data_IF_464525584309
#
_entry.id   IF_464525584309
#
_cell.length_a   1.000
_cell.length_b   1.000
_cell.length_c   1.000
_cell.angle_alpha   90.00
_cell.angle_beta   90.00
_cell.angle_gamma   90.00
#
_symmetry.space_group_name_H-M   'P 1'
#
loop_
_entity.id
_entity.type
_entity.pdbx_description
1 polymer ?
#
# COMPACT_ATOMS: atom_id res chain seq x y z
N UNK A 1 -33.61 -46.52 -18.55
CA UNK A 1 -33.08 -45.23 -18.39
C UNK A 1 -33.76 -44.05 -18.20
N UNK A 2 -34.01 -43.59 -16.66
CA UNK A 2 -34.63 -42.26 -16.11
C UNK A 2 -34.34 -41.67 -14.98
N UNK A 3 -32.83 -42.37 -14.38
CA UNK A 3 -32.54 -41.77 -12.80
C UNK A 3 -31.54 -40.67 -13.30
N UNK A 4 -31.27 -40.42 -13.49
CA UNK A 4 -29.65 -39.61 -13.93
C UNK A 4 -29.79 -38.18 -14.71
N UNK A 5 -30.89 -37.36 -15.01
CA UNK A 5 -31.13 -36.05 -15.56
C UNK A 5 -31.25 -35.32 -14.18
N UNK A 6 -31.60 -35.56 -13.10
CA UNK A 6 -31.45 -35.06 -11.90
C UNK A 6 -30.24 -35.16 -10.93
N UNK A 7 -29.47 -35.42 -11.20
CA UNK A 7 -28.61 -35.85 -10.41
C UNK A 7 -26.98 -34.86 -11.24
N UNK A 8 -27.23 -34.68 -12.89
CA UNK A 8 -26.66 -34.13 -13.77
C UNK A 8 -26.97 -32.38 -13.46
N UNK A 9 -28.21 -32.58 -13.52
CA UNK A 9 -28.72 -30.67 -13.03
C UNK A 9 -28.23 -30.64 -11.68
N UNK A 10 -28.01 -31.06 -10.69
CA UNK A 10 -27.82 -30.69 -9.20
C UNK A 10 -26.37 -30.74 -9.48
N UNK A 11 -25.50 -31.52 -10.28
CA UNK A 11 -24.49 -31.06 -10.37
C UNK A 11 -23.55 -29.82 -10.88
N UNK A 12 -24.98 -29.44 -11.87
CA UNK A 12 -24.58 -28.51 -12.95
C UNK A 12 -24.58 -27.01 -11.81
N UNK A 13 -25.79 -27.08 -10.88
CA UNK A 13 -26.00 -25.89 -9.67
C UNK A 13 -24.94 -26.23 -9.30
N UNK A 14 -24.19 -26.97 -8.71
CA UNK A 14 -23.09 -27.36 -7.95
C UNK A 14 -22.10 -26.48 -8.42
N UNK A 15 -21.48 -26.30 -9.64
CA UNK A 15 -20.15 -26.20 -10.08
C UNK A 15 -20.54 -24.67 -10.61
N UNK A 16 -21.75 -24.72 -10.99
CA UNK A 16 -21.88 -23.15 -11.51
C UNK A 16 -22.46 -21.92 -10.21
N UNK A 17 -22.70 -22.58 -9.19
CA UNK A 17 -22.98 -22.03 -7.95
C UNK A 17 -21.23 -21.76 -7.90
N UNK A 18 -20.23 -22.59 -7.65
CA UNK A 18 -19.20 -22.21 -7.01
C UNK A 18 -17.99 -21.86 -7.84
N UNK A 19 -18.17 -21.55 -9.31
CA UNK A 19 -17.44 -21.03 -10.57
C UNK A 19 -18.00 -19.16 -10.20
N UNK A 20 -19.36 -18.86 -9.59
CA UNK A 20 -20.15 -17.46 -9.13
C UNK A 20 -19.52 -17.31 -8.29
N UNK A 21 -19.33 -17.61 -6.92
CA UNK A 21 -18.44 -17.27 -6.16
C UNK A 21 -17.04 -16.97 -5.94
N UNK A 22 -16.32 -17.57 -7.21
CA UNK A 22 -14.72 -17.25 -7.47
C UNK A 22 -14.97 -16.05 -8.10
N UNK A 23 -16.16 -15.93 -9.01
CA UNK A 23 -16.21 -14.09 -10.03
C UNK A 23 -16.21 -12.91 -9.49
N UNK A 24 -17.12 -12.58 -8.45
CA UNK A 24 -17.42 -11.49 -7.54
C UNK A 24 -16.44 -10.84 -6.82
N UNK A 25 -15.57 -11.67 -6.84
CA UNK A 25 -14.68 -11.35 -5.69
C UNK A 25 -12.20 -11.08 -6.12
N UNK A 26 -12.85 -10.79 -7.47
CA UNK A 26 -11.01 -10.42 -8.16
C UNK A 26 -10.85 -8.86 -7.78
N UNK A 27 -11.62 -8.15 -6.71
CA UNK A 27 -11.28 -6.75 -7.02
C UNK A 27 -10.94 -6.32 -5.62
N UNK A 28 -9.56 -6.14 -5.88
CA UNK A 28 -8.80 -5.93 -4.28
C UNK A 28 -9.59 -4.76 -3.43
N UNK A 29 -9.85 -4.66 -2.04
CA UNK A 29 -10.49 -3.56 -1.59
C UNK A 29 -9.88 -2.32 -1.48
N UNK A 30 -10.16 -1.23 -1.12
CA UNK A 30 -9.66 0.01 -1.13
C UNK A 30 -8.70 -0.40 0.60
N UNK A 31 -9.22 -1.06 1.30
CA UNK A 31 -8.57 -1.06 2.74
C UNK A 31 -7.48 -2.04 2.29
N UNK A 32 -7.32 -3.69 1.33
CA UNK A 32 -5.99 -3.81 0.60
C UNK A 32 -5.30 -3.01 0.10
N UNK A 33 -5.87 -1.91 -0.66
CA UNK A 33 -4.73 -1.35 -1.75
C UNK A 33 -3.98 -0.44 -0.80
N UNK A 34 -4.73 0.00 0.30
CA UNK A 34 -4.27 1.04 1.29
C UNK A 34 -2.96 0.42 1.98
N UNK A 35 -2.89 -0.52 2.60
CA UNK A 35 -2.12 -1.56 2.60
C UNK A 35 -0.90 -2.23 2.32
N UNK A 36 -1.37 -2.32 0.67
CA UNK A 36 -0.11 -2.42 0.29
C UNK A 36 0.82 -1.26 0.04
N UNK A 37 0.00 -0.20 -0.12
CA UNK A 37 0.59 0.81 -0.55
C UNK A 37 1.56 1.33 0.17
N UNK A 38 0.88 1.39 1.85
CA UNK A 38 1.50 1.65 3.07
C UNK A 38 2.91 0.72 3.31
N UNK A 39 2.75 -0.40 2.96
CA UNK A 39 4.11 -1.33 2.34
C UNK A 39 5.12 -1.26 1.82
N UNK A 40 4.35 -0.63 0.21
CA UNK A 40 5.43 0.49 -0.58
C UNK A 40 6.25 1.83 -0.28
N UNK A 41 5.27 2.34 0.71
CA UNK A 41 6.08 3.49 0.99
C UNK A 41 6.64 3.15 2.33
N UNK A 42 6.72 2.09 3.16
CA UNK A 42 7.93 1.50 4.16
C UNK A 42 8.79 1.43 3.23
N UNK A 43 8.93 0.60 2.37
CA UNK A 43 9.77 0.48 1.62
C UNK A 43 10.82 1.30 0.69
N UNK A 44 10.07 2.21 0.40
CA UNK A 44 10.49 3.54 0.04
C UNK A 44 11.29 4.38 0.90
N UNK A 45 10.46 4.73 2.41
CA UNK A 45 11.37 5.25 3.21
C UNK A 45 12.85 4.51 3.77
N UNK A 46 12.63 3.02 4.06
CA UNK A 46 13.93 2.20 4.01
C UNK A 46 14.84 2.20 3.17
N UNK A 47 14.45 2.80 1.92
CA UNK A 47 15.35 2.55 0.48
C UNK A 47 16.02 4.17 0.94
N UNK A 48 15.14 4.93 0.58
CA UNK A 48 15.67 6.20 0.72
C UNK A 48 16.41 7.10 2.06
N UNK A 49 16.23 6.53 2.86
CA UNK A 49 17.06 6.96 4.02
C UNK A 49 17.37 6.09 4.86
N UNK A 50 18.48 6.77 5.88
CA UNK A 50 19.68 5.98 6.04
C UNK A 50 18.85 5.91 8.02
N UNK A 51 18.97 4.81 8.53
CA UNK A 51 18.99 5.02 9.76
C UNK A 51 17.34 4.85 10.17
N UNK A 52 16.32 4.40 9.40
CA UNK A 52 14.67 4.53 9.72
C UNK A 52 14.73 3.05 10.28
N UNK A 53 14.40 3.05 11.76
CA UNK A 53 13.85 2.08 12.91
C UNK A 53 12.24 1.49 13.09
N UNK A 54 11.94 3.16 12.91
CA UNK A 54 10.54 2.61 13.22
C UNK A 54 9.60 3.51 11.82
N UNK A 55 8.26 2.85 11.52
CA UNK A 55 7.49 3.73 10.59
C UNK A 55 5.83 4.10 11.27
N UNK A 56 5.25 4.93 11.05
CA UNK A 56 3.97 5.19 12.06
C UNK A 56 2.99 5.58 10.57
N UNK A 57 1.95 4.98 10.15
CA UNK A 57 0.82 5.64 9.14
C UNK A 57 0.48 6.10 10.40
N UNK A 58 -0.49 8.12 9.97
CA UNK A 58 -1.46 8.02 10.81
C UNK A 58 -2.82 8.18 10.05
N UNK A 59 -3.12 7.49 8.63
CA UNK A 59 -4.01 7.09 8.27
C UNK A 59 -4.39 7.98 6.93
N UNK A 60 -5.08 7.29 6.15
CA UNK A 60 -5.53 7.82 4.63
C UNK A 60 -6.97 8.98 4.89
N UNK A 61 -6.35 10.06 4.24
CA UNK A 61 -7.42 11.12 3.85
C UNK A 61 -7.32 11.04 2.31
N UNK A 62 -8.88 11.20 2.04
CA UNK A 62 -9.31 11.67 0.24
C UNK A 62 -9.72 13.33 0.44
N UNK A 63 -9.26 14.07 -0.02
CA UNK A 63 -9.71 14.81 -0.68
C UNK A 63 -11.03 15.51 -1.81
N UNK A 64 -12.23 15.89 -1.30
CA UNK A 64 -13.40 16.09 -1.86
C UNK A 64 -13.45 16.73 -3.05
N UNK A 65 -12.48 17.45 -2.89
CA UNK A 65 -12.45 18.79 -4.06
C UNK A 65 -11.19 18.26 -5.27
N UNK A 66 -10.53 17.43 -4.67
CA UNK A 66 -9.89 17.29 -6.26
C UNK A 66 -9.63 15.63 -6.08
N UNK A 67 -9.92 14.63 -5.08
CA UNK A 67 -10.26 13.27 -5.25
C UNK A 67 -8.81 12.33 -4.93
N UNK A 68 -7.91 13.14 -4.73
CA UNK A 68 -6.78 12.59 -4.51
C UNK A 68 -6.68 12.49 -2.83
N UNK A 69 -5.90 11.26 -2.71
CA UNK A 69 -5.66 10.35 -1.55
C UNK A 69 -3.85 11.11 -0.85
N UNK A 70 -4.07 11.30 -0.10
CA UNK A 70 -3.19 11.17 1.28
C UNK A 70 -3.09 10.74 2.81
N UNK A 71 -1.51 10.65 3.18
CA UNK A 71 -1.45 9.90 4.49
C UNK A 71 -0.38 10.82 4.59
N UNK A 72 0.13 10.32 6.01
CA UNK A 72 1.17 10.93 7.12
C UNK A 72 1.83 9.71 7.24
N UNK A 73 2.97 9.90 7.52
CA UNK A 73 4.26 8.80 8.33
C UNK A 73 5.13 9.51 8.74
N UNK A 74 5.18 8.99 10.28
CA UNK A 74 6.09 9.64 11.41
C UNK A 74 6.85 8.43 11.42
N UNK A 75 8.82 8.75 11.18
CA UNK A 75 9.72 8.22 10.96
C UNK A 75 10.50 8.11 12.31
N UNK A 76 10.95 6.83 12.88
CA UNK A 76 11.58 7.13 14.31
C UNK A 76 11.35 8.12 15.40
N UNK A 77 9.65 8.56 15.42
CA UNK A 77 9.09 9.09 16.15
C UNK A 77 9.31 10.77 16.12
N UNK A 78 9.99 11.01 15.41
CA UNK A 78 10.71 12.64 15.11
C UNK A 78 10.18 13.17 13.62
N UNK A 79 9.90 12.47 12.99
CA UNK A 79 10.31 12.66 11.09
C UNK A 79 8.91 12.90 10.45
N UNK A 80 8.41 13.58 10.62
CA UNK A 80 6.92 13.59 9.77
C UNK A 80 7.09 13.84 8.26
N UNK A 81 6.28 12.78 7.24
CA UNK A 81 6.14 13.18 5.83
C UNK A 81 5.04 12.79 5.38
N UNK A 82 4.65 13.41 4.57
CA UNK A 82 3.37 13.31 3.74
C UNK A 82 3.20 13.49 2.70
N UNK A 83 2.38 12.08 1.91
CA UNK A 83 2.34 11.48 0.69
C UNK A 83 0.84 12.13 0.25
N UNK A 84 1.21 12.21 -1.20
CA UNK A 84 -0.56 12.78 -2.19
C UNK A 84 -0.33 11.74 -3.22
N UNK A 85 -1.36 11.27 -3.46
CA UNK A 85 -1.81 10.50 -4.35
C UNK A 85 -2.51 10.70 -5.51
N UNK A 86 -2.72 10.86 -6.75
CA UNK A 86 -3.93 10.37 -7.79
C UNK A 86 -4.89 9.14 -7.28
N UNK A 87 -4.24 8.09 -6.78
CA UNK A 87 -4.45 6.88 -6.75
C UNK A 87 -3.89 5.70 -5.59
N UNK A 88 -4.58 4.67 -5.29
CA UNK A 88 -4.15 3.65 -4.65
C UNK A 88 -3.32 2.66 -5.23
N UNK A 89 -3.37 3.02 -6.11
CA UNK A 89 -2.73 1.69 -6.98
C UNK A 89 -1.20 1.08 -6.54
N UNK A 90 -0.42 2.19 -6.44
CA UNK A 90 1.01 1.70 -6.41
C UNK A 90 1.91 3.58 -5.79
N UNK A 91 3.21 3.31 -6.18
CA UNK A 91 3.79 4.46 -6.23
C UNK A 91 3.92 5.45 -7.40
N UNK A 92 3.86 4.93 -8.25
CA UNK A 92 3.37 5.42 -10.04
C UNK A 92 2.43 6.91 -9.10
N UNK A 93 1.78 6.76 -8.33
CA UNK A 93 0.93 7.26 -8.07
C UNK A 93 1.24 8.60 -7.65
N UNK A 94 2.32 8.62 -7.08
CA UNK A 94 2.76 10.05 -5.88
C UNK A 94 2.75 11.13 -6.92
N UNK A 95 1.62 12.09 -6.11
CA UNK A 95 1.53 13.52 -7.13
C UNK A 95 2.89 14.58 -6.31
N UNK A 96 2.71 14.60 -5.04
CA UNK A 96 3.64 15.16 -3.87
C UNK A 96 4.47 14.26 -3.03
N UNK A 97 5.24 14.81 -2.41
CA UNK A 97 5.72 14.58 -1.27
C UNK A 97 6.01 15.81 -0.52
N UNK A 98 5.47 15.89 0.95
CA UNK A 98 6.04 17.00 1.56
C UNK A 98 7.07 16.81 2.95
N UNK A 99 8.17 17.13 3.17
CA UNK A 99 8.41 17.14 4.76
C UNK A 99 8.53 18.33 5.69
N UNK A 100 8.42 18.74 6.75
CA UNK A 100 9.16 19.60 7.58
C UNK A 100 10.61 19.89 7.12
N UNK A 101 10.87 21.46 6.89
CA UNK A 101 12.00 22.00 7.13
C UNK A 101 13.14 21.15 7.55
N UNK A 102 12.87 20.93 8.96
CA UNK A 102 13.66 20.13 9.91
C UNK A 102 14.15 18.84 10.18
N UNK A 103 13.53 18.32 9.29
CA UNK A 103 13.66 16.59 9.31
C UNK A 103 15.10 16.30 9.52
N UNK A 104 15.01 15.37 10.11
CA UNK A 104 16.32 14.73 10.33
C UNK A 104 16.61 13.37 10.08
N UNK A 105 16.81 13.32 8.39
CA UNK A 105 16.81 12.10 7.73
C UNK A 105 18.47 12.23 7.18
N UNK A 106 19.02 11.22 6.71
CA UNK A 106 20.22 11.03 5.66
C UNK A 106 19.39 10.70 4.86
N UNK A 107 19.28 11.34 3.60
CA UNK A 107 19.21 10.19 2.10
C UNK A 107 20.45 9.57 1.71
N UNK A 108 20.25 8.22 1.60
CA UNK A 108 20.94 6.99 1.07
C UNK A 108 21.55 7.83 -0.68
N UNK A 109 23.11 7.62 -0.18
CA UNK A 109 23.29 7.33 -2.15
C UNK A 109 22.62 7.22 -3.00
N UNK A 110 21.67 6.09 -3.14
CA UNK A 110 20.89 5.54 -4.33
C UNK A 110 19.80 6.76 -4.27
N UNK A 111 19.44 7.23 -3.59
CA UNK A 111 18.14 8.60 -3.50
C UNK A 111 18.88 9.68 -4.26
N UNK A 112 20.35 10.48 -3.28
CA UNK A 112 20.70 11.13 -4.18
C UNK A 112 21.32 11.14 -5.65
N UNK A 113 21.78 9.74 -6.47
CA UNK A 113 22.33 9.49 -7.41
C UNK A 113 21.09 9.39 -8.08
N UNK A 114 19.79 9.25 -8.07
CA UNK A 114 18.22 8.70 -8.76
C UNK A 114 17.12 9.38 -8.15
N UNK A 115 17.15 10.71 -7.82
CA UNK A 115 16.47 11.27 -7.32
C UNK A 115 14.58 11.18 -8.02
N UNK A 116 14.55 10.58 -8.80
CA UNK A 116 12.76 10.37 -9.46
C UNK A 116 12.30 8.61 -9.33
N UNK A 117 11.82 8.85 -8.05
CA UNK A 117 11.00 7.41 -7.42
C UNK A 117 10.63 6.63 -8.90
N UNK A 118 9.97 7.06 -9.41
CA UNK A 118 9.54 6.51 -10.64
C UNK A 118 10.81 5.37 -11.53
N UNK A 119 11.82 5.97 -11.31
CA UNK A 119 12.98 5.55 -12.27
C UNK A 119 13.31 3.72 -11.18
N UNK A 120 13.43 3.96 -9.73
CA UNK A 120 13.61 3.15 -9.10
C UNK A 120 12.67 2.60 -8.08
N UNK A 121 11.26 2.31 -8.88
CA UNK A 121 10.18 1.65 -7.92
C UNK A 121 10.53 -0.09 -8.21
N UNK A 122 10.81 -0.68 -9.03
CA UNK A 122 11.56 -1.95 -8.84
C UNK A 122 12.82 -2.61 -8.18
N UNK A 123 13.56 -1.35 -7.63
CA UNK A 123 14.65 -1.45 -6.95
C UNK A 123 13.66 -1.33 -5.27
N UNK A 124 13.12 -0.13 -5.03
CA UNK A 124 12.37 -0.16 -3.83
C UNK A 124 11.49 -1.21 -3.63
N UNK A 125 10.91 -1.53 -4.35
CA UNK A 125 9.91 -2.84 -4.16
C UNK A 125 10.64 -4.48 -3.68
N UNK A 126 12.01 -4.13 -4.46
CA UNK A 126 12.76 -5.27 -3.37
C UNK A 126 13.53 -5.04 -2.00
N UNK A 127 13.32 -3.82 -1.55
CA UNK A 127 13.95 -3.42 -0.29
C UNK A 127 13.28 -4.71 0.90
N UNK A 128 13.98 -4.66 2.04
CA UNK A 128 14.01 -5.67 3.14
C UNK A 128 13.62 -4.46 3.89
N UNK A 129 12.32 -4.93 4.46
CA UNK A 129 11.52 -4.31 6.14
C UNK A 129 12.35 -4.97 6.97
N UNK A 130 13.00 -6.30 7.36
CA UNK A 130 13.55 -6.92 8.29
C UNK A 130 14.44 -5.66 9.36
N UNK A 131 13.85 -6.18 10.34
CA UNK A 131 13.68 -5.26 11.61
C UNK A 131 13.25 -3.96 11.65
N UNK A 132 12.86 -3.24 10.92
CA UNK A 132 11.79 -2.43 11.05
C UNK A 132 10.53 -2.21 11.48
N UNK A 133 10.13 -1.68 12.64
CA UNK A 133 9.10 -1.82 13.06
C UNK A 133 7.99 -0.49 12.47
N UNK A 134 6.87 -1.26 12.10
CA UNK A 134 5.54 -0.82 11.23
C UNK A 134 4.67 -0.81 11.72
N UNK A 135 4.17 0.31 11.96
CA UNK A 135 2.56 0.76 12.60
C UNK A 135 1.65 0.93 11.36
N UNK A 136 1.05 0.17 11.03
CA UNK A 136 0.21 0.72 9.60
C UNK A 136 -1.27 0.83 9.94
N UNK A 137 -1.79 1.83 9.36
CA UNK A 137 -3.17 2.80 10.09
C UNK A 137 -4.44 2.14 10.31
N UNK A 138 -4.35 0.59 10.08
CA UNK A 138 -5.52 0.21 10.14
C UNK A 138 -5.59 -0.43 11.52
N UNK A 139 -3.81 -0.83 12.27
CA UNK A 139 -3.99 -1.04 13.41
C UNK A 139 -4.28 -0.17 14.72
N UNK A 140 -3.90 1.03 14.42
CA UNK A 140 -3.95 2.18 14.98
C UNK A 140 -5.38 2.44 15.52
N UNK A 141 -6.46 2.47 14.22
CA UNK A 141 -7.92 2.69 14.42
C UNK A 141 -8.56 1.30 15.41
N UNK A 142 -7.80 1.04 16.16
CA UNK A 142 -8.41 -0.01 17.34
C UNK A 142 -7.67 0.76 18.62
N UNK A 143 -7.19 1.85 18.95
CA UNK A 143 -6.69 2.39 20.38
C UNK A 143 -7.66 3.59 20.42
#
# INVERSE_FOLDING_TARGET
MKKSTKAFIALMILIGGLLMVFSLNGKITEEQQKKDLETSIAKLLVHDYEGVKTIKFQGWGRSRETGMWGTIVVINGENEIGFSFDGLSSLEEISSIVSDENIQLTESENAIENPRIRDRISRIQKTSLKGIDIIYSEDDKEK
#
